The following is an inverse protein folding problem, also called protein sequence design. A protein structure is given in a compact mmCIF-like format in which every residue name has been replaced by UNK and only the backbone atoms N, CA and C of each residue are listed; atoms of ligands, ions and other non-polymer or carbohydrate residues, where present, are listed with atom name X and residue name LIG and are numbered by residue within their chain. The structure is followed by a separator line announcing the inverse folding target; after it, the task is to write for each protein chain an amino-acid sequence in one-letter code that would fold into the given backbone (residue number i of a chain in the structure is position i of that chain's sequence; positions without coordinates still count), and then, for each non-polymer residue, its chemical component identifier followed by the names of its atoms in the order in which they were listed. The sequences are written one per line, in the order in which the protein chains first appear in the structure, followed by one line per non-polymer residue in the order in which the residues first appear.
data_IF_360169171771
#
_entry.id   IF_360169171771
#
_cell.length_a   1.000
_cell.length_b   1.000
_cell.length_c   1.000
_cell.angle_alpha   90.00
_cell.angle_beta   90.00
_cell.angle_gamma   90.00
#
_symmetry.space_group_name_H-M   'P 1'
#
loop_
_entity.id
_entity.type
_entity.pdbx_description
1 polymer ?
#
# COMPACT_ATOMS: atom_id res chain seq x y z
N UNK A 1 23.39 68.51 37.84
CA UNK A 1 21.97 68.61 38.10
C UNK A 1 20.94 67.04 38.14
N UNK A 2 21.12 66.42 39.47
CA UNK A 2 20.30 65.05 39.36
C UNK A 2 18.82 65.19 39.30
N UNK A 3 18.63 64.01 38.60
CA UNK A 3 17.46 63.02 38.51
C UNK A 3 16.05 63.84 39.24
N UNK A 4 14.84 63.32 38.66
CA UNK A 4 14.14 61.93 38.76
C UNK A 4 12.95 61.22 37.83
N UNK A 5 13.14 59.75 37.27
CA UNK A 5 11.86 59.20 36.75
C UNK A 5 10.62 59.04 37.28
N UNK A 6 9.40 59.42 36.58
CA UNK A 6 8.44 57.96 37.02
C UNK A 6 7.83 57.42 36.02
N UNK A 7 7.51 56.63 36.66
CA UNK A 7 6.94 55.38 36.67
C UNK A 7 5.60 55.12 35.64
N UNK A 8 5.93 53.07 34.98
CA UNK A 8 4.96 52.62 34.40
C UNK A 8 3.62 52.76 34.72
N UNK A 9 2.30 52.38 33.88
CA UNK A 9 1.51 51.16 34.07
C UNK A 9 1.22 50.41 32.85
N UNK A 10 1.04 48.98 32.81
CA UNK A 10 0.58 48.34 32.18
C UNK A 10 -0.79 48.09 32.51
N UNK A 11 -1.47 46.70 32.24
CA UNK A 11 -1.66 46.39 30.66
C UNK A 11 -2.83 46.07 30.50
N UNK A 12 -3.30 45.53 28.89
CA UNK A 12 -4.19 44.83 28.94
C UNK A 12 -4.37 43.95 27.57
N UNK A 13 -4.30 42.73 27.41
CA UNK A 13 -4.44 41.58 26.58
C UNK A 13 -6.02 41.79 25.85
N UNK A 14 -5.94 42.04 24.22
CA UNK A 14 -7.25 42.06 23.73
C UNK A 14 -6.73 41.95 22.59
N UNK A 15 -7.37 40.48 21.91
CA UNK A 15 -7.41 40.71 20.53
C UNK A 15 -7.84 41.16 19.21
N UNK A 16 -7.46 40.78 17.82
CA UNK A 16 -8.52 40.54 16.75
C UNK A 16 -8.10 41.34 15.45
N UNK A 17 -7.34 40.93 14.45
CA UNK A 17 -7.91 41.22 12.96
C UNK A 17 -7.48 42.31 11.91
N UNK A 18 -6.28 41.51 11.01
CA UNK A 18 -6.50 42.30 9.88
C UNK A 18 -6.05 41.40 8.76
N UNK A 19 -6.98 40.97 8.30
CA UNK A 19 -6.69 40.33 6.65
C UNK A 19 -6.21 41.47 5.78
N UNK A 20 -5.45 41.55 4.81
CA UNK A 20 -5.52 41.64 3.81
C UNK A 20 -4.51 40.59 2.39
N UNK A 21 -5.60 40.06 1.63
CA UNK A 21 -5.40 39.39 -0.32
C UNK A 21 -4.17 39.07 -0.72
N UNK A 22 -4.06 38.15 -0.76
CA UNK A 22 -3.45 38.09 -2.38
C UNK A 22 -4.34 36.71 -2.70
N UNK A 23 -5.24 37.04 -3.66
CA UNK A 23 -6.25 35.38 -4.63
C UNK A 23 -5.28 35.14 -5.91
N UNK A 24 -4.55 34.27 -5.50
CA UNK A 24 -3.95 33.15 -6.49
C UNK A 24 -4.57 32.24 -6.89
N UNK A 25 -4.53 31.97 -8.06
CA UNK A 25 -5.23 30.51 -8.50
C UNK A 25 -4.39 29.56 -7.89
N UNK A 26 -4.31 28.43 -7.51
CA UNK A 26 -4.42 27.56 -6.92
C UNK A 26 -4.31 26.38 -8.17
N UNK A 27 -3.54 26.66 -8.93
CA UNK A 27 -2.65 25.94 -9.48
C UNK A 27 -2.20 24.31 -8.66
N UNK A 28 -3.26 23.12 -8.59
CA UNK A 28 -3.00 22.84 -7.29
C UNK A 28 -1.71 21.94 -8.28
N UNK A 29 -0.42 22.12 -8.38
CA UNK A 29 0.05 20.67 -8.60
C UNK A 29 0.39 20.39 -7.50
N UNK A 30 -0.07 18.88 -8.34
CA UNK A 30 -0.02 17.58 -6.97
C UNK A 30 1.23 17.47 -5.98
N UNK A 31 0.84 18.25 -5.16
CA UNK A 31 1.83 18.30 -4.03
C UNK A 31 2.29 17.47 -3.91
N UNK A 32 3.98 17.14 -3.23
CA UNK A 32 4.20 15.79 -2.96
C UNK A 32 3.56 14.85 -2.29
N UNK A 33 3.93 13.36 -2.78
CA UNK A 33 2.76 12.43 -2.13
C UNK A 33 3.25 12.56 -0.46
N UNK A 34 2.47 12.28 0.45
CA UNK A 34 3.10 12.15 1.47
C UNK A 34 2.06 11.65 2.44
N UNK A 35 3.21 10.32 3.12
CA UNK A 35 2.28 9.61 4.03
C UNK A 35 1.65 10.16 5.31
N UNK A 36 0.80 10.23 6.20
CA UNK A 36 0.39 10.48 7.18
C UNK A 36 0.10 9.38 8.12
N UNK A 37 1.12 9.66 9.51
CA UNK A 37 1.09 8.32 10.41
C UNK A 37 0.48 9.37 11.81
N UNK A 38 -0.29 9.24 12.63
CA UNK A 38 -0.76 9.58 14.01
C UNK A 38 -0.20 8.63 15.22
N UNK A 39 -0.01 9.04 16.22
CA UNK A 39 0.32 9.04 17.37
C UNK A 39 -0.16 9.52 18.64
N UNK A 40 -0.73 8.75 19.50
CA UNK A 40 -1.29 9.43 20.78
C UNK A 40 -0.12 9.53 21.82
N UNK A 41 -0.10 11.21 22.32
CA UNK A 41 0.95 11.58 23.45
C UNK A 41 0.19 12.49 24.49
N UNK A 42 0.82 12.30 25.40
CA UNK A 42 0.43 12.90 26.45
C UNK A 42 1.26 14.42 26.97
N UNK A 43 2.14 14.61 26.20
CA UNK A 43 2.73 16.28 26.19
C UNK A 43 3.81 16.06 24.47
N UNK A 44 3.81 17.55 24.63
CA UNK A 44 4.96 18.03 23.57
C UNK A 44 6.65 17.91 24.48
N UNK A 45 7.02 17.10 24.40
CA UNK A 45 8.58 16.43 25.43
C UNK A 45 8.80 16.29 23.57
N UNK A 46 10.17 17.00 24.05
CA UNK A 46 11.47 15.71 22.81
C UNK A 46 11.35 14.73 22.94
N UNK A 47 11.34 13.89 23.84
CA UNK A 47 11.51 12.52 23.86
C UNK A 47 10.04 11.52 23.58
N UNK A 48 8.78 12.66 23.74
CA UNK A 48 7.68 11.96 23.65
C UNK A 48 7.65 12.20 22.32
N UNK A 49 7.89 13.70 21.66
CA UNK A 49 7.53 13.20 20.08
C UNK A 49 8.58 12.48 19.35
N UNK A 50 9.95 12.05 20.00
CA UNK A 50 10.75 11.52 19.03
C UNK A 50 9.95 9.69 19.41
N UNK A 51 9.65 9.36 20.37
CA UNK A 51 8.64 8.16 20.52
C UNK A 51 7.38 8.22 19.60
N UNK A 52 6.34 9.52 19.68
CA UNK A 52 5.57 9.35 18.64
C UNK A 52 5.51 9.09 17.27
N UNK A 53 6.91 9.95 16.81
CA UNK A 53 7.40 9.87 14.98
C UNK A 53 7.53 8.38 14.73
N UNK A 54 8.41 7.90 15.53
CA UNK A 54 8.45 6.02 15.24
C UNK A 54 7.49 5.32 15.16
N UNK A 55 6.28 5.79 16.67
CA UNK A 55 4.81 4.52 16.17
C UNK A 55 4.25 5.59 15.32
N UNK A 56 4.23 6.55 14.57
CA UNK A 56 3.41 7.17 13.54
C UNK A 56 3.71 6.48 12.23
N UNK A 57 5.15 6.32 11.85
CA UNK A 57 5.96 5.89 10.99
C UNK A 57 5.24 4.84 10.89
N UNK A 58 5.71 3.74 11.97
CA UNK A 58 5.07 2.16 12.24
C UNK A 58 3.49 1.93 11.46
N UNK A 59 3.11 3.04 12.05
CA UNK A 59 1.24 2.79 11.13
C UNK A 59 1.22 3.32 9.57
N UNK A 60 2.37 3.97 9.39
CA UNK A 60 2.18 4.64 8.02
C UNK A 60 2.77 2.96 6.87
N UNK A 61 4.05 2.36 7.51
CA UNK A 61 4.84 1.42 7.22
C UNK A 61 3.53 0.17 6.89
N UNK A 62 2.49 -0.02 8.32
CA UNK A 62 1.75 -1.44 8.06
C UNK A 62 0.43 -0.76 7.06
N UNK A 63 0.33 0.30 7.26
CA UNK A 63 -1.01 0.42 6.08
C UNK A 63 -0.46 0.61 4.72
N UNK A 64 0.88 0.93 4.56
CA UNK A 64 1.52 1.04 3.20
C UNK A 64 1.58 -0.69 2.85
N UNK A 65 2.15 -1.35 3.98
CA UNK A 65 2.24 -2.89 3.13
C UNK A 65 1.28 -3.76 3.76
N UNK A 66 0.20 -3.69 4.33
CA UNK A 66 -0.67 -4.72 4.72
C UNK A 66 -0.63 -5.47 5.38
N UNK A 67 0.71 -5.82 6.18
CA UNK A 67 1.27 -6.91 7.42
C UNK A 67 1.69 -6.09 8.32
N UNK A 68 1.19 -6.24 9.59
CA UNK A 68 1.73 -6.12 10.85
C UNK A 68 2.74 -6.77 11.18
N UNK A 69 3.48 -7.69 10.91
CA UNK A 69 5.04 -8.16 10.82
C UNK A 69 5.97 -7.78 10.22
N UNK A 70 5.79 -6.52 9.65
CA UNK A 70 6.41 -5.89 8.76
C UNK A 70 7.56 -5.48 10.07
N UNK A 71 7.06 -4.55 10.92
CA UNK A 71 8.22 -4.07 12.06
C UNK A 71 8.60 -4.88 12.53
N UNK A 72 8.56 -6.79 13.09
CA UNK A 72 9.25 -6.95 13.21
C UNK A 72 10.70 -7.87 12.75
N UNK A 73 10.88 -7.12 11.47
CA UNK A 73 11.99 -6.72 10.96
C UNK A 73 12.82 -6.35 11.29
N UNK A 74 14.38 -6.30 12.04
CA UNK A 74 15.38 -5.74 12.00
C UNK A 74 15.77 -4.57 11.64
N UNK A 75 15.56 -4.83 9.97
CA UNK A 75 16.20 -3.70 9.24
C UNK A 75 14.87 -2.54 9.46
N UNK A 76 13.56 -2.91 9.50
CA UNK A 76 12.37 -2.15 9.46
C UNK A 76 12.67 -1.05 10.63
N UNK A 77 12.63 -1.96 11.86
CA UNK A 77 12.99 -1.33 13.42
C UNK A 77 14.12 0.06 13.50
N UNK A 78 15.01 -0.80 12.88
CA UNK A 78 16.60 0.43 12.24
C UNK A 78 15.72 1.72 11.99
N UNK A 79 15.24 1.12 10.71
CA UNK A 79 14.72 2.60 10.06
C UNK A 79 13.34 3.45 10.48
N UNK A 80 12.54 2.80 11.06
CA UNK A 80 11.73 3.92 12.46
C UNK A 80 12.54 4.03 13.44
N UNK A 81 13.77 3.85 14.01
CA UNK A 81 14.16 4.43 15.16
C UNK A 81 14.58 5.87 14.19
N UNK A 82 15.39 5.79 12.67
CA UNK A 82 15.62 7.08 11.98
C UNK A 82 14.23 8.09 11.47
N UNK A 83 13.33 7.71 11.93
CA UNK A 83 12.13 8.33 11.89
C UNK A 83 11.88 9.61 11.24
N UNK A 84 12.49 10.19 12.44
CA UNK A 84 13.03 12.10 11.95
C UNK A 84 13.40 12.12 10.83
N UNK A 85 14.39 11.38 10.06
CA UNK A 85 14.79 11.94 8.31
C UNK A 85 13.65 11.84 7.94
N UNK A 86 12.69 11.08 7.84
CA UNK A 86 11.76 10.98 7.01
C UNK A 86 10.48 12.30 7.13
N UNK A 87 10.67 13.25 8.35
CA UNK A 87 9.19 13.66 8.53
C UNK A 87 9.59 14.52 7.83
N UNK A 88 8.54 15.37 7.34
CA UNK A 88 8.51 16.50 6.28
C UNK A 88 8.10 17.39 7.22
N UNK A 89 6.55 17.04 8.08
CA UNK A 89 5.65 17.89 8.97
C UNK A 89 4.88 17.18 10.07
N UNK A 90 5.18 18.17 11.03
CA UNK A 90 4.14 17.37 12.08
C UNK A 90 3.35 18.07 12.94
N UNK A 91 2.45 17.77 13.14
CA UNK A 91 1.56 18.70 14.41
C UNK A 91 0.69 18.39 15.21
N UNK A 92 0.59 19.12 16.30
CA UNK A 92 -0.35 18.83 17.47
C UNK A 92 -1.55 18.36 17.48
N UNK A 93 -2.16 18.11 17.72
CA UNK A 93 -4.09 17.73 17.63
C UNK A 93 -4.83 17.69 19.39
N UNK A 94 -4.95 18.48 19.90
CA UNK A 94 -5.78 17.99 21.05
C UNK A 94 -6.66 17.50 21.08
N UNK A 95 -6.97 16.32 21.74
CA UNK A 95 -8.48 15.00 21.73
C UNK A 95 -9.08 15.62 22.81
N UNK A 96 -10.38 15.99 22.00
CA UNK A 96 -11.62 16.34 23.16
C UNK A 96 -11.94 14.98 23.72
N UNK A 97 -11.73 13.27 23.33
CA UNK A 97 -12.02 12.11 23.86
C UNK A 97 -11.27 12.01 24.69
N UNK A 98 -11.58 11.23 25.96
CA UNK A 98 -11.39 11.42 26.85
C UNK A 98 -10.06 10.31 27.11
N UNK A 99 -9.12 9.71 25.63
CA UNK A 99 -7.77 9.23 25.36
C UNK A 99 -6.44 10.09 25.94
N UNK A 100 -5.42 9.90 25.35
CA UNK A 100 -4.24 10.64 25.10
C UNK A 100 -4.64 11.93 24.62
N UNK A 101 -4.47 13.35 26.47
CA UNK A 101 -4.59 14.66 25.42
C UNK A 101 -4.43 15.21 24.44
N UNK A 102 -3.41 14.66 23.26
CA UNK A 102 -3.28 15.18 22.36
C UNK A 102 -2.99 13.97 20.91
N UNK A 103 -3.23 14.25 20.00
CA UNK A 103 -2.02 13.76 18.92
C UNK A 103 -1.82 13.85 17.98
N UNK A 104 -0.11 13.57 18.12
CA UNK A 104 0.74 14.06 17.27
C UNK A 104 0.62 13.71 15.52
N UNK A 105 0.39 13.87 15.14
CA UNK A 105 0.16 14.11 13.40
C UNK A 105 1.46 14.25 12.01
N UNK A 106 1.85 13.44 12.13
CA UNK A 106 3.05 13.72 11.05
C UNK A 106 2.57 12.70 9.91
N UNK A 107 3.63 13.98 9.02
CA UNK A 107 3.25 14.01 7.76
C UNK A 107 5.21 13.45 7.26
N UNK A 108 5.28 12.30 6.50
CA UNK A 108 6.63 11.89 6.35
C UNK A 108 6.36 11.79 4.72
N UNK A 109 7.65 12.03 3.77
CA UNK A 109 7.93 12.10 2.69
C UNK A 109 7.57 11.02 2.16
N UNK A 110 6.46 10.56 1.04
CA UNK A 110 6.49 9.56 0.56
C UNK A 110 7.08 8.71 -0.72
N UNK A 111 7.89 9.23 -0.90
CA UNK A 111 9.19 9.18 -1.86
C UNK A 111 10.27 8.17 -1.24
N UNK A 112 10.89 8.74 0.16
CA UNK A 112 11.58 8.36 1.07
C UNK A 112 10.90 7.31 2.07
N UNK A 113 9.72 6.85 2.07
CA UNK A 113 9.23 5.90 2.63
C UNK A 113 9.57 4.94 1.70
N UNK A 114 8.91 4.99 0.35
CA UNK A 114 8.71 4.03 -0.81
C UNK A 114 9.84 3.61 -1.09
N UNK A 115 10.97 3.98 -1.19
CA UNK A 115 12.28 3.60 -1.56
C UNK A 115 12.89 2.70 -0.03
N UNK A 116 12.59 3.45 0.76
CA UNK A 116 12.79 2.58 2.30
C UNK A 116 12.64 0.72 1.30
N UNK A 117 11.12 1.14 1.55
CA UNK A 117 10.18 -0.06 1.88
C UNK A 117 10.53 -1.06 0.59
N UNK A 118 10.81 -0.39 -0.37
CA UNK A 118 11.35 -1.19 -2.02
C UNK A 118 12.96 -1.81 -1.91
N UNK A 119 13.55 -1.04 -0.80
CA UNK A 119 15.44 -1.73 -0.13
C UNK A 119 14.85 -2.59 0.45
N UNK A 120 13.90 -2.81 1.34
CA UNK A 120 13.57 -3.89 1.88
C UNK A 120 12.73 -4.78 1.42
N UNK A 121 12.21 -4.88 -0.05
CA UNK A 121 11.07 -5.59 -0.65
C UNK A 121 9.98 -5.82 -0.23
N UNK A 122 9.41 -4.53 0.62
CA UNK A 122 8.39 -4.13 1.11
C UNK A 122 7.30 -3.17 0.61
N UNK A 123 8.16 -2.98 -0.56
CA UNK A 123 6.83 -1.53 -1.37
C UNK A 123 5.52 -2.34 -1.88
N UNK A 124 4.96 -1.61 -2.93
CA UNK A 124 3.41 -2.23 -3.29
C UNK A 124 3.51 -2.35 -4.28
N UNK A 125 4.71 -2.55 -5.18
CA UNK A 125 5.29 -3.15 -6.10
C UNK A 125 5.93 -4.52 -5.94
N UNK A 126 6.31 -4.97 -4.14
CA UNK A 126 6.23 -6.34 -4.12
C UNK A 126 5.52 -7.24 -3.85
N UNK A 127 4.52 -6.88 -4.25
CA UNK A 127 2.76 -7.80 -4.39
C UNK A 127 2.99 -7.68 -5.88
N UNK A 128 3.42 -7.04 -7.04
CA UNK A 128 4.16 -7.47 -8.01
C UNK A 128 5.08 -8.17 -8.10
N UNK A 129 4.85 -9.64 -7.98
CA UNK A 129 6.22 -10.61 -8.52
C UNK A 129 7.26 -9.96 -9.13
N UNK A 130 8.33 -9.34 -8.95
CA UNK A 130 9.26 -9.38 -9.80
C UNK A 130 10.18 -11.13 -9.25
N UNK A 131 8.91 -11.77 -9.88
CA UNK A 131 9.20 -13.75 -10.33
C UNK A 131 9.86 -13.28 -11.36
N UNK A 132 11.15 -14.16 -11.40
CA UNK A 132 11.78 -13.90 -12.67
C UNK A 132 10.58 -14.69 -14.00
N UNK A 133 10.89 -14.25 -15.04
CA UNK A 133 10.34 -14.65 -16.15
C UNK A 133 10.95 -15.98 -16.46
N UNK A 134 10.93 -17.19 -15.99
CA UNK A 134 11.24 -18.15 -15.94
C UNK A 134 9.60 -19.23 -16.25
N UNK A 135 10.19 -19.64 -18.20
CA UNK A 135 9.27 -20.20 -18.66
C UNK A 135 8.51 -21.07 -17.81
N UNK A 136 7.29 -21.70 -17.41
CA UNK A 136 7.12 -22.62 -15.99
C UNK A 136 6.21 -23.67 -17.06
N UNK A 137 6.26 -24.92 -16.55
CA UNK A 137 4.90 -25.85 -16.73
C UNK A 137 3.92 -25.87 -15.73
N UNK A 138 2.99 -25.79 -16.12
CA UNK A 138 1.58 -25.44 -14.91
C UNK A 138 0.77 -26.74 -15.10
N UNK A 139 -0.23 -27.21 -14.53
CA UNK A 139 -1.22 -27.64 -14.42
C UNK A 139 -2.30 -27.07 -14.18
N UNK A 140 -3.37 -26.45 -14.79
CA UNK A 140 -4.60 -25.38 -14.64
C UNK A 140 -6.10 -26.70 -14.83
N UNK A 141 -6.87 -26.10 -13.62
CA UNK A 141 -7.81 -26.54 -13.65
C UNK A 141 -8.97 -25.80 -14.12
N UNK A 142 -9.65 -25.58 -15.06
CA UNK A 142 -10.44 -24.87 -15.32
C UNK A 142 -11.97 -25.20 -15.58
N UNK A 143 -12.37 -24.86 -13.87
CA UNK A 143 -14.41 -25.03 -14.11
C UNK A 143 -15.51 -24.30 -14.84
N UNK A 144 -16.10 -24.52 -14.26
CA UNK A 144 -17.45 -23.77 -14.80
C UNK A 144 -17.59 -23.94 -16.62
N UNK A 145 -17.15 -24.77 -17.13
CA UNK A 145 -17.60 -25.74 -18.62
C UNK A 145 -18.82 -26.32 -18.72
N UNK A 146 -20.08 -25.71 -19.08
CA UNK A 146 -21.04 -26.61 -19.31
C UNK A 146 -21.24 -26.72 -20.29
N UNK A 147 -20.75 -26.19 -21.73
CA UNK A 147 -21.14 -26.48 -23.17
C UNK A 147 -19.72 -26.65 -23.64
N UNK A 148 -19.88 -26.76 -25.15
CA UNK A 148 -18.82 -26.90 -26.37
C UNK A 148 -18.80 -25.27 -26.86
N UNK A 149 -19.53 -24.28 -26.36
CA UNK A 149 -19.28 -22.93 -26.19
C UNK A 149 -18.21 -22.06 -25.57
N UNK A 150 -18.88 -22.46 -24.57
CA UNK A 150 -17.79 -22.58 -23.15
C UNK A 150 -16.39 -23.38 -23.02
N UNK A 151 -16.27 -23.94 -24.04
CA UNK A 151 -14.78 -24.95 -23.82
C UNK A 151 -14.06 -24.13 -25.12
N UNK A 152 -14.87 -23.96 -26.51
CA UNK A 152 -14.45 -22.68 -27.65
C UNK A 152 -13.88 -21.48 -26.77
N UNK A 153 -14.55 -21.31 -25.73
CA UNK A 153 -14.25 -19.62 -25.40
C UNK A 153 -13.21 -19.83 -24.47
N UNK A 154 -13.03 -21.03 -23.58
CA UNK A 154 -11.32 -21.13 -23.02
C UNK A 154 -10.13 -21.11 -24.22
N UNK A 155 -10.38 -21.80 -24.79
CA UNK A 155 -9.33 -22.68 -25.64
C UNK A 155 -8.76 -21.75 -26.83
N UNK A 156 -9.91 -20.69 -27.17
CA UNK A 156 -9.61 -19.24 -28.04
C UNK A 156 -8.94 -18.29 -27.11
N UNK A 157 -9.76 -18.12 -25.58
CA UNK A 157 -9.21 -17.28 -24.57
C UNK A 157 -7.38 -17.53 -24.51
N UNK A 158 -7.13 -18.47 -23.83
CA UNK A 158 -5.76 -19.40 -23.96
C UNK A 158 -4.75 -19.36 -25.13
N UNK A 159 -5.22 -19.54 -26.22
CA UNK A 159 -4.79 -19.34 -27.51
C UNK A 159 -4.69 -18.06 -27.99
N UNK A 160 -5.28 -17.06 -27.52
CA UNK A 160 -4.66 -15.52 -27.84
C UNK A 160 -3.96 -15.24 -26.89
N UNK A 161 -3.45 -15.49 -25.63
CA UNK A 161 -3.01 -15.00 -24.20
C UNK A 161 -1.59 -15.41 -24.63
N UNK A 162 -0.60 -14.06 -24.76
CA UNK A 162 0.31 -13.72 -24.80
C UNK A 162 1.79 -14.50 -24.08
N UNK A 163 1.40 -14.98 -22.70
CA UNK A 163 2.14 -15.56 -22.04
C UNK A 163 2.17 -17.24 -22.54
N UNK A 164 0.70 -17.63 -22.55
CA UNK A 164 0.77 -18.85 -23.08
C UNK A 164 1.51 -19.77 -24.53
N UNK A 165 2.30 -20.47 -24.16
CA UNK A 165 3.33 -21.04 -25.29
C UNK A 165 2.91 -22.09 -25.73
N UNK A 166 2.44 -22.99 -24.66
CA UNK A 166 1.74 -24.60 -25.57
C UNK A 166 0.28 -24.64 -24.19
N UNK A 167 -0.62 -24.94 -24.97
CA UNK A 167 -1.45 -25.81 -24.12
C UNK A 167 -2.09 -27.19 -24.49
N UNK A 168 -2.20 -28.14 -23.21
CA UNK A 168 -2.66 -29.69 -23.62
C UNK A 168 -3.41 -29.77 -22.74
N UNK A 169 -4.83 -30.14 -23.10
CA UNK A 169 -5.74 -30.87 -22.28
C UNK A 169 -5.11 -32.41 -21.85
N UNK A 170 -5.42 -32.35 -20.53
CA UNK A 170 -4.48 -33.75 -20.57
C UNK A 170 -6.23 -34.52 -19.50
N UNK A 171 -6.79 -33.98 -19.14
CA UNK A 171 -8.21 -34.98 -18.87
C UNK A 171 -9.09 -33.58 -18.71
N UNK A 172 -10.57 -34.31 -18.95
CA UNK A 172 -11.87 -33.38 -18.88
C UNK A 172 -12.80 -34.21 -17.92
N UNK A 173 -13.69 -33.43 -17.36
CA UNK A 173 -14.70 -33.72 -16.59
C UNK A 173 -15.98 -33.28 -16.80
N UNK A 174 -16.96 -33.93 -16.12
CA UNK A 174 -18.40 -33.30 -16.56
C UNK A 174 -18.24 -32.11 -15.70
N UNK A 175 -17.40 -31.22 -14.94
CA UNK A 175 -17.45 -29.98 -14.39
C UNK A 175 -15.99 -28.88 -14.62
N UNK A 176 -15.17 -29.55 -15.44
CA UNK A 176 -14.13 -28.82 -15.99
C UNK A 176 -13.14 -29.57 -16.61
N UNK A 177 -11.95 -29.18 -17.12
CA UNK A 177 -10.76 -29.60 -18.24
C UNK A 177 -9.54 -29.27 -16.95
N UNK A 178 -8.72 -30.00 -17.17
CA UNK A 178 -7.30 -29.69 -16.60
C UNK A 178 -6.20 -30.22 -17.75
N UNK A 179 -5.92 -28.74 -17.63
CA UNK A 179 -4.79 -28.27 -18.69
C UNK A 179 -3.62 -28.45 -17.91
N UNK A 180 -2.84 -28.94 -19.09
CA UNK A 180 -1.39 -28.48 -19.10
C UNK A 180 -0.65 -27.20 -19.81
N UNK A 181 -0.49 -26.03 -19.56
CA UNK A 181 0.05 -24.74 -19.96
C UNK A 181 1.25 -25.15 -19.68
N UNK A 182 2.54 -24.57 -20.85
CA UNK A 182 3.51 -23.83 -20.69
C UNK A 182 3.23 -21.94 -20.74
N UNK A 183 3.71 -21.98 -20.13
CA UNK A 183 3.96 -20.35 -19.93
C UNK A 183 4.94 -19.57 -20.20
N UNK A 184 4.92 -18.47 -20.39
CA UNK A 184 6.37 -17.86 -21.08
C UNK A 184 6.61 -17.13 -19.69
N UNK A 185 5.77 -17.05 -18.98
CA UNK A 185 6.09 -16.49 -17.18
C UNK A 185 5.43 -17.04 -15.90
N UNK A 186 6.32 -16.99 -15.17
CA UNK A 186 5.04 -18.31 -13.60
C UNK A 186 3.76 -17.80 -13.68
N UNK A 187 3.20 -18.77 -12.75
CA UNK A 187 2.12 -19.07 -13.01
C UNK A 187 1.19 -17.56 -11.72
N UNK A 188 2.15 -17.30 -10.74
CA UNK A 188 0.94 -16.05 -10.15
C UNK A 188 0.92 -14.78 -11.06
N UNK A 189 2.11 -14.43 -12.08
CA UNK A 189 1.68 -13.43 -13.20
C UNK A 189 0.63 -13.75 -14.00
N UNK A 190 0.42 -15.12 -14.98
CA UNK A 190 -0.31 -15.78 -15.40
C UNK A 190 -1.98 -15.10 -14.47
N UNK A 191 -1.94 -15.94 -13.57
CA UNK A 191 -3.36 -15.84 -13.01
C UNK A 191 -3.71 -14.05 -12.82
N UNK A 192 -2.66 -13.27 -12.17
CA UNK A 192 -3.04 -11.67 -12.26
C UNK A 192 -3.25 -11.12 -13.25
N UNK A 193 -2.64 -11.60 -14.71
CA UNK A 193 -3.11 -11.41 -15.80
C UNK A 193 -4.88 -11.30 -16.28
N UNK A 194 -4.83 -12.82 -16.33
CA UNK A 194 -6.16 -13.47 -16.60
C UNK A 194 -7.42 -12.96 -15.70
N UNK A 195 -7.02 -12.56 -14.18
CA UNK A 195 -7.93 -12.07 -12.97
C UNK A 195 -8.31 -10.75 -13.59
N UNK A 196 -7.63 -9.86 -14.33
CA UNK A 196 -7.87 -8.77 -15.28
C UNK A 196 -8.56 -8.34 -16.01
N UNK A 197 -8.88 -9.53 -16.99
CA UNK A 197 -9.15 -9.59 -18.30
C UNK A 197 -10.64 -10.07 -18.29
N UNK A 198 -11.28 -10.24 -16.53
CA UNK A 198 -12.53 -10.83 -16.54
C UNK A 198 -12.82 -12.25 -17.36
N UNK A 199 -12.53 -12.51 -17.94
CA UNK A 199 -13.24 -13.97 -18.89
C UNK A 199 -12.67 -15.11 -18.07
N UNK A 200 -11.51 -15.17 -17.13
CA UNK A 200 -11.35 -16.75 -16.43
C UNK A 200 -10.85 -15.96 -14.88
N UNK A 201 -11.68 -16.20 -13.94
CA UNK A 201 -11.10 -15.64 -12.67
C UNK A 201 -10.64 -16.81 -11.76
N UNK A 202 -9.43 -16.79 -10.98
CA UNK A 202 -8.52 -17.58 -9.98
C UNK A 202 -10.39 -18.15 -9.11
N UNK A 203 -10.20 -19.41 -8.95
CA UNK A 203 -10.67 -20.05 -7.98
C UNK A 203 -10.27 -20.92 -6.72
N UNK A 204 -10.51 -20.79 -5.24
CA UNK A 204 -10.04 -20.91 -4.49
C UNK A 204 -10.16 -22.27 -3.84
N UNK A 205 -10.86 -22.89 -4.80
CA UNK A 205 -11.20 -24.63 -4.78
C UNK A 205 -9.74 -25.13 -5.02
N UNK A 206 -9.01 -25.85 -4.32
CA UNK A 206 -7.46 -26.96 -4.47
C UNK A 206 -8.67 -27.89 -5.69
N UNK A 207 -7.81 -28.31 -6.60
CA UNK A 207 -7.97 -29.97 -7.31
C UNK A 207 -7.00 -30.33 -7.51
N UNK A 208 -7.41 -31.97 -7.53
CA UNK A 208 -6.15 -32.66 -6.92
C UNK A 208 -5.64 -33.04 -8.28
N UNK A 209 -4.17 -32.84 -8.60
CA UNK A 209 -3.36 -32.83 -10.01
C UNK A 209 -3.48 -31.35 -10.78
N UNK A 210 -4.00 -30.40 -10.01
CA UNK A 210 -3.78 -28.99 -10.64
C UNK A 210 -2.73 -28.32 -9.56
N UNK A 211 -1.67 -27.26 -9.82
CA UNK A 211 -1.10 -26.17 -9.36
C UNK A 211 -2.31 -24.97 -9.18
N UNK A 212 -2.99 -24.41 -10.12
CA UNK A 212 -3.99 -23.70 -9.81
C UNK A 212 -5.23 -23.98 -10.68
N UNK A 213 -6.32 -23.32 -9.92
CA UNK A 213 -7.55 -23.07 -10.66
C UNK A 213 -8.34 -22.08 -10.63
N UNK A 214 -9.22 -22.48 -12.28
CA UNK A 214 -9.68 -21.12 -12.88
C UNK A 214 -11.12 -21.55 -13.02
N UNK A 215 -12.15 -20.33 -13.11
CA UNK A 215 -13.32 -20.89 -13.47
C UNK A 215 -13.98 -19.44 -14.45
N UNK A 216 -14.82 -20.29 -15.36
CA UNK A 216 -14.94 -19.39 -16.24
C UNK A 216 -16.13 -17.84 -16.10
N UNK A 217 -15.66 -16.77 -16.63
CA UNK A 217 -16.97 -15.89 -16.18
C UNK A 217 -17.78 -15.77 -17.41
N UNK A 218 -19.52 -16.26 -17.19
CA UNK A 218 -20.33 -15.87 -17.94
C UNK A 218 -21.03 -14.53 -17.41
#
# INVERSE_FOLDING_TARGET
MRLPVPRVPGPVTGYVLALLLALLPAVSIAGPSSYTGTAPVNSQSDEERTGALQTALANVVIEQTGDSGVIARPEVAKAIEKAERYVLQYSYRRNADGGAPMTLVAQFDAGAVDQMLQKFGLGALAAVPLAPETPTEATVWIGDIRNADDYARVIGYLGKNNFVKAMQPTQATSDGILVHLSLSTDVAHFLGAVAMERTLAESSSRVDGADAALVLGH
#
